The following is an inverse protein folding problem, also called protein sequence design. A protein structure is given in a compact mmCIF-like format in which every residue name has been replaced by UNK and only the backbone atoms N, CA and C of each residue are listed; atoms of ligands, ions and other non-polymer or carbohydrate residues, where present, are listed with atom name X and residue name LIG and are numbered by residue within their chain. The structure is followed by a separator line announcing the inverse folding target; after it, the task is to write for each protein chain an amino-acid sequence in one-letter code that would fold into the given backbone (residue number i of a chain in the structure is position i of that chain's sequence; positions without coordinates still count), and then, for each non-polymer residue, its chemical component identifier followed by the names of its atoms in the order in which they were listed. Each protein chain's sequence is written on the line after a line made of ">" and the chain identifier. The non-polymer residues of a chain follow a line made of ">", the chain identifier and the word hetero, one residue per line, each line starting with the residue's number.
data_IF_600523168103
#
_entry.id   IF_600523168103
#
_cell.length_a   1.000
_cell.length_b   1.000
_cell.length_c   1.000
_cell.angle_alpha   90.00
_cell.angle_beta   90.00
_cell.angle_gamma   90.00
#
_symmetry.space_group_name_H-M   'P 1'
#
loop_
_entity.id
_entity.type
_entity.pdbx_description
1 polymer ?
#
# COMPACT_ATOMS: atom_id res chain seq x y z
N UNK A 1 -61.54 -22.30 38.20
CA UNK A 1 -60.22 -22.12 38.17
C UNK A 1 -59.35 -21.90 36.93
N UNK A 2 -58.92 -20.66 36.45
CA UNK A 2 -58.39 -20.31 35.35
C UNK A 2 -56.89 -20.49 35.49
N UNK A 3 -56.40 -21.76 34.17
CA UNK A 3 -55.18 -22.49 34.16
C UNK A 3 -54.42 -21.01 33.48
N UNK A 4 -53.78 -20.65 34.80
CA UNK A 4 -52.22 -19.77 34.03
C UNK A 4 -51.57 -20.31 33.42
N UNK A 5 -51.79 -19.99 32.20
CA UNK A 5 -50.61 -20.27 31.12
C UNK A 5 -49.53 -19.54 31.48
N UNK A 6 -48.39 -20.42 31.84
CA UNK A 6 -46.79 -19.83 31.98
C UNK A 6 -46.47 -19.75 30.51
N UNK A 7 -46.04 -18.30 29.99
CA UNK A 7 -45.96 -17.92 28.80
C UNK A 7 -44.17 -17.84 29.12
N UNK A 8 -43.06 -19.06 28.38
CA UNK A 8 -41.84 -18.71 28.15
C UNK A 8 -41.72 -17.47 27.53
N UNK A 9 -41.03 -16.65 28.12
CA UNK A 9 -40.78 -15.19 27.23
C UNK A 9 -39.21 -15.24 26.51
N UNK A 10 -38.83 -15.42 25.05
CA UNK A 10 -37.50 -15.12 24.62
C UNK A 10 -36.97 -13.63 25.04
N UNK A 11 -35.59 -13.85 25.75
CA UNK A 11 -34.70 -13.16 25.77
C UNK A 11 -34.23 -12.65 24.74
N UNK A 12 -33.81 -11.38 24.02
CA UNK A 12 -32.96 -10.62 22.93
C UNK A 12 -31.98 -10.56 23.30
N UNK A 13 -30.99 -10.82 22.27
CA UNK A 13 -29.71 -10.63 22.83
C UNK A 13 -29.18 -9.04 23.31
N UNK A 14 -30.11 -8.15 23.43
CA UNK A 14 -30.30 -6.84 24.40
C UNK A 14 -30.66 -7.16 25.71
N UNK A 15 -30.74 -8.25 25.97
CA UNK A 15 -30.92 -8.73 27.57
C UNK A 15 -32.56 -7.75 27.98
N UNK A 16 -33.25 -8.04 27.24
CA UNK A 16 -35.10 -7.89 27.40
C UNK A 16 -35.41 -9.27 27.05
N UNK A 17 -36.57 -8.97 27.86
CA UNK A 17 -37.94 -9.88 27.39
C UNK A 17 -38.74 -9.79 26.63
N UNK A 18 -39.07 -10.61 25.90
CA UNK A 18 -39.97 -10.47 24.27
C UNK A 18 -39.17 -9.66 23.49
N UNK A 19 -38.11 -9.47 23.23
CA UNK A 19 -37.45 -8.60 22.29
C UNK A 19 -37.37 -9.74 21.13
N UNK A 20 -37.33 -9.32 20.28
CA UNK A 20 -37.11 -10.03 18.73
C UNK A 20 -35.44 -9.71 18.29
N UNK A 21 -34.43 -9.05 19.11
CA UNK A 21 -32.88 -8.90 18.95
C UNK A 21 -32.32 -10.13 19.22
N UNK A 22 -31.38 -10.22 17.60
CA UNK A 22 -30.61 -11.55 17.56
C UNK A 22 -29.28 -11.23 17.63
N UNK A 23 -28.45 -11.78 17.67
CA UNK A 23 -26.97 -11.38 17.56
C UNK A 23 -26.96 -12.09 15.91
N UNK A 24 -25.37 -11.25 15.62
CA UNK A 24 -25.57 -11.29 14.04
C UNK A 24 -24.46 -13.16 13.94
N UNK A 25 -23.70 -13.10 12.89
CA UNK A 25 -22.65 -14.74 12.59
C UNK A 25 -21.44 -13.83 13.16
N UNK A 26 -21.39 -12.94 13.90
CA UNK A 26 -20.12 -12.41 15.02
C UNK A 26 -20.39 -12.75 16.17
N UNK A 27 -21.44 -12.72 16.30
CA UNK A 27 -22.22 -12.35 18.02
C UNK A 27 -21.89 -10.95 18.61
N UNK A 28 -22.52 -10.29 17.72
CA UNK A 28 -22.91 -8.77 18.26
C UNK A 28 -24.29 -8.75 17.68
N UNK A 29 -25.10 -8.51 18.91
CA UNK A 29 -26.30 -7.93 19.07
C UNK A 29 -26.90 -7.02 17.73
N UNK A 30 -27.75 -7.07 17.43
CA UNK A 30 -27.72 -6.16 15.80
C UNK A 30 -27.10 -6.16 15.07
N UNK A 31 -25.70 -6.90 15.15
CA UNK A 31 -24.89 -6.41 14.24
C UNK A 31 -25.03 -6.93 12.52
N UNK A 32 -24.12 -6.08 11.60
CA UNK A 32 -24.27 -6.01 10.64
C UNK A 32 -23.34 -7.15 9.67
N UNK A 33 -22.63 -8.25 10.58
CA UNK A 33 -22.30 -9.36 10.28
C UNK A 33 -20.88 -8.95 9.28
N UNK A 34 -20.20 -8.09 9.73
CA UNK A 34 -18.69 -7.68 8.83
C UNK A 34 -17.53 -7.84 9.49
N UNK A 35 -17.53 -7.62 10.69
CA UNK A 35 -16.07 -7.54 11.74
C UNK A 35 -15.92 -9.35 12.36
N UNK A 36 -16.26 -9.95 11.43
CA UNK A 36 -15.62 -11.48 11.27
C UNK A 36 -15.91 -11.96 9.80
N UNK A 37 -14.87 -12.97 9.76
CA UNK A 37 -14.82 -13.88 9.18
C UNK A 37 -15.52 -14.98 8.92
N UNK A 38 -16.24 -15.85 8.32
CA UNK A 38 -16.89 -17.14 7.97
C UNK A 38 -16.12 -18.03 7.70
N UNK A 39 -15.61 -18.64 8.82
CA UNK A 39 -15.15 -20.06 7.92
C UNK A 39 -15.93 -21.70 7.85
N UNK A 40 -15.87 -22.09 7.16
CA UNK A 40 -16.36 -23.29 6.97
C UNK A 40 -16.02 -24.53 5.78
N UNK A 41 -16.27 -25.56 6.26
CA UNK A 41 -15.78 -26.72 5.03
C UNK A 41 -16.68 -27.99 5.49
N UNK A 42 -16.24 -28.63 4.60
CA UNK A 42 -17.04 -30.42 4.47
C UNK A 42 -15.36 -31.20 4.67
N UNK A 43 -15.82 -32.38 5.60
CA UNK A 43 -15.30 -33.66 5.52
C UNK A 43 -15.91 -34.95 4.86
N UNK A 44 -15.31 -35.09 3.69
CA UNK A 44 -15.65 -36.64 2.84
C UNK A 44 -14.81 -37.38 2.50
N UNK A 45 -13.25 -37.64 2.90
CA UNK A 45 -12.84 -38.62 3.00
C UNK A 45 -13.02 -39.92 3.44
N UNK A 46 -13.16 -40.83 2.83
CA UNK A 46 -13.24 -42.43 3.67
C UNK A 46 -11.50 -42.78 4.26
N UNK A 47 -11.69 -43.04 5.16
CA UNK A 47 -10.69 -43.81 6.56
C UNK A 47 -10.46 -45.02 5.85
N UNK A 48 -11.39 -46.49 5.63
CA UNK A 48 -11.32 -47.33 5.54
C UNK A 48 -10.83 -48.81 6.60
N UNK A 49 -9.94 -47.78 7.48
CA UNK A 49 -9.40 -48.53 8.80
C UNK A 49 -9.88 -47.73 9.95
N UNK A 50 -10.19 -48.22 10.72
CA UNK A 50 -10.70 -48.16 12.61
C UNK A 50 -9.72 -46.69 13.18
N UNK A 51 -10.39 -45.67 13.65
CA UNK A 51 -9.43 -44.92 14.24
C UNK A 51 -9.45 -43.41 13.77
N UNK A 52 -9.43 -42.29 14.44
CA UNK A 52 -9.59 -40.89 14.45
C UNK A 52 -8.91 -40.33 13.29
N UNK A 53 -9.58 -39.37 12.46
CA UNK A 53 -9.07 -38.73 11.90
C UNK A 53 -9.76 -37.33 11.73
N UNK A 54 -8.52 -36.46 11.99
CA UNK A 54 -8.74 -35.01 12.35
C UNK A 54 -9.73 -34.23 11.01
N UNK A 55 -9.93 -33.29 10.87
CA UNK A 55 -11.00 -32.61 10.47
C UNK A 55 -10.61 -31.46 10.48
N UNK A 56 -10.48 -30.78 11.20
CA UNK A 56 -10.49 -29.21 11.43
C UNK A 56 -9.66 -28.91 12.85
N UNK A 57 -8.67 -28.25 13.06
CA UNK A 57 -8.65 -27.39 14.14
C UNK A 57 -9.22 -25.73 13.72
N UNK A 58 -9.85 -25.88 15.08
CA UNK A 58 -10.99 -24.40 15.50
C UNK A 58 -10.16 -23.57 16.50
N UNK A 59 -9.68 -22.25 16.11
CA UNK A 59 -8.54 -21.67 16.79
C UNK A 59 -9.37 -20.77 18.07
N UNK A 60 -8.47 -20.90 19.29
CA UNK A 60 -9.35 -19.71 20.20
C UNK A 60 -9.74 -18.29 20.05
N UNK A 61 -10.74 -17.88 20.81
CA UNK A 61 -11.46 -16.88 20.09
C UNK A 61 -12.88 -17.28 18.94
N UNK A 62 -12.66 -18.42 18.78
CA UNK A 62 -14.18 -18.47 17.33
C UNK A 62 -15.15 -18.48 18.12
N UNK A 63 -16.36 -18.45 18.01
CA UNK A 63 -17.73 -18.18 17.76
C UNK A 63 -18.42 -19.10 16.88
N UNK A 64 -20.09 -18.99 17.48
CA UNK A 64 -21.05 -19.67 16.36
C UNK A 64 -20.27 -20.86 15.77
N UNK A 65 -19.58 -21.95 16.37
CA UNK A 65 -19.22 -22.55 16.21
C UNK A 65 -20.53 -24.22 15.71
N UNK A 66 -20.72 -24.68 14.49
CA UNK A 66 -21.46 -25.52 14.20
C UNK A 66 -20.84 -26.46 13.32
N UNK A 67 -21.26 -27.93 13.91
CA UNK A 67 -20.84 -29.20 13.63
C UNK A 67 -21.84 -30.40 13.53
N UNK A 68 -21.69 -30.92 12.18
CA UNK A 68 -22.84 -31.78 11.84
C UNK A 68 -22.79 -32.61 10.81
N UNK A 69 -22.53 -34.02 11.25
CA UNK A 69 -22.95 -34.87 10.29
C UNK A 69 -23.82 -35.24 8.92
N UNK A 70 -23.80 -35.05 8.01
CA UNK A 70 -24.71 -34.77 6.60
C UNK A 70 -25.80 -35.78 6.30
N UNK A 71 -25.50 -37.12 7.14
CA UNK A 71 -26.32 -38.12 6.64
C UNK A 71 -26.07 -39.10 8.12
N UNK A 72 -27.07 -39.81 8.77
CA UNK A 72 -26.84 -40.40 9.66
C UNK A 72 -25.42 -41.40 9.10
N UNK A 73 -24.78 -42.20 10.28
CA UNK A 73 -23.47 -43.00 10.00
C UNK A 73 -23.23 -43.59 11.36
N UNK A 74 -22.52 -44.60 11.69
CA UNK A 74 -22.06 -45.17 12.91
C UNK A 74 -20.71 -44.78 13.16
N UNK A 75 -20.07 -43.84 11.96
CA UNK A 75 -18.90 -43.18 12.75
C UNK A 75 -19.97 -41.81 13.56
N UNK A 76 -18.80 -41.23 14.63
CA UNK A 76 -18.91 -39.99 15.04
C UNK A 76 -18.18 -38.89 15.12
N UNK A 77 -18.17 -38.37 15.82
CA UNK A 77 -17.60 -36.83 15.87
C UNK A 77 -16.78 -36.40 17.33
N UNK A 78 -15.36 -36.48 17.07
CA UNK A 78 -14.90 -36.04 18.64
C UNK A 78 -14.22 -34.80 18.66
N UNK A 79 -14.23 -34.73 19.75
CA UNK A 79 -13.89 -33.20 20.06
C UNK A 79 -12.80 -32.85 20.88
N UNK A 80 -11.70 -32.81 20.71
CA UNK A 80 -10.71 -32.58 21.99
C UNK A 80 -9.89 -31.04 22.01
N UNK A 81 -9.00 -31.26 23.35
CA UNK A 81 -7.95 -29.80 22.62
C UNK A 81 -7.22 -30.37 21.97
N UNK A 82 -6.67 -29.33 20.98
CA UNK A 82 -5.35 -29.49 19.96
C UNK A 82 -4.21 -29.37 20.46
N UNK A 83 -4.04 -29.04 21.50
CA UNK A 83 -2.54 -28.63 22.16
C UNK A 83 -2.81 -30.17 23.38
N UNK A 84 -3.41 -30.00 24.37
CA UNK A 84 -3.55 -30.84 25.68
C UNK A 84 -3.96 -32.16 25.41
N UNK A 85 -4.73 -32.87 24.16
CA UNK A 85 -5.19 -33.69 23.80
C UNK A 85 -6.19 -34.40 24.68
N UNK A 86 -6.96 -33.87 25.54
CA UNK A 86 -8.10 -33.97 26.85
C UNK A 86 -9.43 -33.54 25.75
N UNK A 87 -9.75 -34.62 25.88
CA UNK A 87 -11.44 -35.03 25.33
C UNK A 87 -12.39 -34.33 25.82
N UNK A 88 -13.19 -33.19 24.97
CA UNK A 88 -14.48 -32.90 25.28
C UNK A 88 -15.75 -33.52 25.43
N UNK A 89 -15.71 -34.07 24.25
CA UNK A 89 -16.67 -34.68 23.53
C UNK A 89 -16.28 -36.62 22.91
N UNK A 90 -17.10 -36.90 23.11
CA UNK A 90 -16.98 -38.86 22.24
C UNK A 90 -15.24 -39.13 22.51
N UNK A 91 -14.89 -38.95 23.52
CA UNK A 91 -13.34 -39.65 23.56
C UNK A 91 -13.39 -41.04 23.75
N UNK A 92 -11.90 -41.13 24.01
CA UNK A 92 -11.62 -42.83 24.17
C UNK A 92 -12.58 -44.24 23.34
N UNK A 93 -12.77 -44.00 22.43
CA UNK A 93 -13.76 -44.99 21.73
C UNK A 93 -15.29 -44.91 22.57
N UNK A 94 -15.60 -44.21 23.32
CA UNK A 94 -17.18 -44.17 24.09
C UNK A 94 -17.89 -42.80 23.30
N UNK A 95 -19.30 -43.13 23.08
CA UNK A 95 -19.66 -41.50 22.15
C UNK A 95 -20.65 -41.17 24.00
N UNK A 96 -20.32 -40.17 24.14
CA UNK A 96 -20.95 -38.94 25.17
C UNK A 96 -22.61 -39.38 24.99
N UNK A 97 -23.36 -39.03 25.97
CA UNK A 97 -24.52 -38.61 25.68
C UNK A 97 -25.17 -37.07 25.45
N UNK A 98 -25.88 -36.99 24.61
CA UNK A 98 -26.79 -35.57 24.31
C UNK A 98 -27.20 -35.14 25.63
N UNK A 99 -26.69 -33.86 25.51
CA UNK A 99 -26.74 -32.62 26.51
C UNK A 99 -25.95 -31.37 26.67
N UNK A 100 -26.28 -30.71 27.43
CA UNK A 100 -24.96 -29.63 27.69
C UNK A 100 -23.26 -29.81 28.12
N UNK A 101 -22.27 -29.22 27.61
CA UNK A 101 -21.17 -29.51 28.13
C UNK A 101 -20.43 -28.18 27.56
N UNK A 102 -19.51 -28.31 28.73
CA UNK A 102 -18.26 -27.12 28.90
C UNK A 102 -17.35 -27.47 27.93
N UNK A 103 -16.87 -27.08 26.70
CA UNK A 103 -16.00 -26.92 25.67
C UNK A 103 -15.22 -25.26 25.52
N UNK A 104 -13.95 -25.55 26.26
CA UNK A 104 -12.87 -24.50 26.28
C UNK A 104 -13.65 -23.65 26.52
N UNK A 105 -13.83 -23.15 27.62
CA UNK A 105 -14.89 -22.34 28.55
C UNK A 105 -15.90 -21.86 27.70
N UNK A 106 -16.67 -22.53 26.94
CA UNK A 106 -18.10 -22.54 25.84
C UNK A 106 -18.89 -23.13 26.65
N UNK A 107 -20.23 -22.78 26.45
CA UNK A 107 -21.33 -24.10 26.45
C UNK A 107 -21.63 -24.54 25.26
N UNK A 108 -21.68 -25.88 24.83
CA UNK A 108 -21.71 -26.78 24.02
C UNK A 108 -22.69 -27.32 23.84
N UNK A 109 -23.54 -27.02 23.21
CA UNK A 109 -25.18 -28.28 22.83
C UNK A 109 -24.55 -29.52 22.38
N UNK A 110 -24.91 -30.51 22.73
CA UNK A 110 -24.39 -31.55 22.03
C UNK A 110 -25.37 -32.56 21.69
N UNK A 111 -26.05 -33.04 19.81
CA UNK A 111 -27.40 -33.69 19.93
C UNK A 111 -26.97 -34.98 19.40
N UNK A 112 -27.89 -35.52 19.56
CA UNK A 112 -27.66 -37.03 18.59
C UNK A 112 -28.94 -37.60 18.49
N UNK A 113 -29.73 -37.62 17.54
CA UNK A 113 -30.91 -38.09 16.90
C UNK A 113 -30.46 -39.22 15.50
N UNK A 114 -31.11 -40.33 16.15
CA UNK A 114 -31.48 -41.27 15.11
C UNK A 114 -29.47 -41.55 14.57
N UNK A 115 -28.50 -41.72 15.25
CA UNK A 115 -27.42 -41.30 15.04
C UNK A 115 -26.69 -40.72 14.42
N UNK A 116 -27.51 -39.47 14.14
CA UNK A 116 -27.12 -38.02 13.49
C UNK A 116 -26.62 -37.11 14.42
N UNK A 117 -25.11 -36.53 14.36
CA UNK A 117 -24.53 -35.83 15.27
C UNK A 117 -24.69 -34.59 14.73
N UNK A 118 -24.87 -33.64 15.86
CA UNK A 118 -24.71 -31.88 15.96
C UNK A 118 -24.61 -31.66 16.92
N UNK A 119 -23.58 -30.61 16.68
CA UNK A 119 -22.72 -29.82 17.86
C UNK A 119 -23.08 -28.10 17.62
N UNK A 120 -23.43 -27.43 18.62
CA UNK A 120 -23.14 -26.26 18.56
C UNK A 120 -22.38 -25.62 19.90
N UNK A 121 -21.90 -24.70 19.74
CA UNK A 121 -21.04 -23.77 20.56
C UNK A 121 -21.35 -22.38 20.21
N UNK A 122 -21.91 -21.74 20.87
CA UNK A 122 -22.46 -20.12 20.69
C UNK A 122 -21.57 -19.15 20.84
N UNK A 123 -21.03 -19.52 22.49
CA UNK A 123 -19.66 -18.70 22.70
C UNK A 123 -18.14 -18.88 22.06
N UNK A 124 -17.77 -17.75 22.76
CA UNK A 124 -15.96 -17.82 22.41
C UNK A 124 -15.62 -18.88 23.09
N UNK A 125 -15.24 -19.60 22.29
CA UNK A 125 -13.26 -20.77 23.18
C UNK A 125 -12.35 -20.42 23.58
N UNK A 126 -11.95 -20.46 24.39
CA UNK A 126 -10.71 -19.54 25.17
C UNK A 126 -9.72 -20.76 24.72
N UNK A 127 -9.72 -21.73 24.34
CA UNK A 127 -8.21 -22.86 23.86
C UNK A 127 -9.11 -23.24 22.26
N UNK A 128 -7.65 -23.82 21.66
CA UNK A 128 -7.94 -24.45 20.33
C UNK A 128 -8.45 -25.86 20.31
N UNK A 129 -9.42 -26.15 19.91
CA UNK A 129 -10.28 -27.63 19.50
C UNK A 129 -9.98 -27.95 18.27
N UNK A 130 -10.15 -29.36 18.54
CA UNK A 130 -9.79 -30.15 17.54
C UNK A 130 -10.82 -31.08 17.07
N UNK A 131 -11.58 -30.66 15.73
CA UNK A 131 -12.89 -31.57 15.58
C UNK A 131 -12.41 -32.90 14.52
N UNK A 132 -12.42 -34.35 15.63
CA UNK A 132 -12.24 -35.23 14.75
C UNK A 132 -13.50 -36.20 14.31
N UNK A 133 -13.48 -36.92 13.22
CA UNK A 133 -13.99 -37.90 13.55
C UNK A 133 -13.75 -39.44 13.28
N UNK A 134 -14.33 -40.63 14.21
CA UNK A 134 -14.02 -41.69 14.49
C UNK A 134 -14.48 -42.35 13.42
N UNK A 135 -14.02 -43.55 12.48
CA UNK A 135 -14.69 -44.21 11.94
C UNK A 135 -14.24 -45.90 12.39
N UNK A 136 -16.01 -46.20 12.43
CA UNK A 136 -15.60 -47.55 12.82
C UNK A 136 -15.80 -48.79 11.95
N UNK A 137 -14.19 -48.97 11.34
CA UNK A 137 -14.22 -49.92 10.32
C UNK A 137 -14.39 -49.24 9.03
N UNK A 138 -15.01 -50.23 7.90
CA UNK A 138 -15.39 -49.52 6.50
C UNK A 138 -16.20 -49.15 6.41
N UNK A 139 -17.03 -48.76 7.78
CA UNK A 139 -18.48 -47.88 7.58
C UNK A 139 -18.26 -46.52 6.85
N UNK A 140 -19.12 -45.95 5.78
CA UNK A 140 -19.13 -45.33 5.15
C UNK A 140 -19.36 -43.79 5.54
N UNK A 141 -18.75 -42.92 5.40
CA UNK A 141 -18.53 -41.28 5.80
C UNK A 141 -19.44 -40.56 4.74
N UNK A 142 -20.89 -39.99 5.04
CA UNK A 142 -21.69 -39.18 4.35
C UNK A 142 -21.12 -37.50 4.31
N UNK A 143 -20.26 -37.71 5.55
CA UNK A 143 -19.57 -36.23 5.31
C UNK A 143 -20.01 -35.42 6.40
N UNK A 144 -18.61 -34.75 7.36
CA UNK A 144 -18.97 -34.02 8.35
C UNK A 144 -18.86 -32.92 7.38
N UNK A 145 -20.25 -31.67 8.17
CA UNK A 145 -19.80 -29.96 7.34
C UNK A 145 -19.46 -29.50 8.82
N UNK A 146 -19.01 -28.57 8.73
CA UNK A 146 -18.50 -27.42 9.88
C UNK A 146 -18.38 -25.98 9.37
N UNK A 147 -18.49 -24.97 10.15
CA UNK A 147 -18.44 -23.51 10.17
C UNK A 147 -18.70 -22.56 11.73
N UNK A 148 -17.75 -22.10 11.44
CA UNK A 148 -17.39 -21.33 12.64
C UNK A 148 -17.51 -19.45 12.16
N UNK A 149 -17.45 -18.66 13.17
CA UNK A 149 -16.83 -16.76 13.05
C UNK A 149 -15.45 -16.79 13.89
N UNK A 150 -14.92 -16.11 13.12
CA UNK A 150 -13.72 -15.61 13.58
C UNK A 150 -13.47 -13.88 13.52
N UNK A 151 -12.97 -13.33 14.51
CA UNK A 151 -13.20 -11.98 14.74
C UNK A 151 -12.21 -11.72 13.88
N UNK A 152 -11.93 -10.64 13.13
CA UNK A 152 -11.57 -9.74 11.86
C UNK A 152 -10.49 -9.24 12.37
N UNK A 153 -8.80 -9.56 12.75
CA UNK A 153 -7.82 -8.78 13.50
C UNK A 153 -8.16 -7.09 12.80
N UNK A 154 -8.64 -5.95 13.41
CA UNK A 154 -8.63 -5.46 12.85
C UNK A 154 -7.34 -4.70 12.36
N UNK A 155 -7.74 -4.47 10.69
CA UNK A 155 -6.37 -3.43 9.69
C UNK A 155 -6.19 -2.59 10.60
N UNK A 156 -6.02 -1.71 11.37
CA UNK A 156 -5.23 -0.78 11.69
C UNK A 156 -4.01 -0.74 10.55
N UNK A 157 -4.51 -0.18 9.65
CA UNK A 157 -3.41 0.32 8.37
C UNK A 157 -2.19 1.12 9.35
N UNK A 158 -1.57 0.33 10.31
CA UNK A 158 -0.56 1.14 10.64
C UNK A 158 0.14 2.33 9.17
N UNK A 159 -0.39 3.17 9.29
CA UNK A 159 0.18 4.39 7.65
C UNK A 159 0.91 5.08 8.76
N UNK A 160 1.74 4.91 8.11
CA UNK A 160 3.34 5.51 9.06
C UNK A 160 3.48 6.60 7.51
N UNK A 161 3.61 7.84 8.15
CA UNK A 161 4.35 9.26 6.94
C UNK A 161 5.71 9.40 7.05
N UNK A 162 6.42 9.58 6.41
CA UNK A 162 7.86 9.90 6.14
C UNK A 162 7.85 11.42 5.08
N UNK A 163 8.96 11.66 5.66
CA UNK A 163 9.64 13.17 4.63
C UNK A 163 10.68 12.01 3.65
N UNK A 164 10.17 12.50 2.53
CA UNK A 164 10.67 12.22 1.19
C UNK A 164 11.41 13.49 0.56
N UNK A 165 12.62 13.28 -0.37
CA UNK A 165 13.53 14.71 -1.19
C UNK A 165 13.05 13.96 -2.46
N UNK A 166 12.17 15.34 -3.13
CA UNK A 166 11.43 15.21 -4.14
C UNK A 166 12.46 14.93 -5.32
N UNK A 167 12.56 14.32 -6.26
CA UNK A 167 13.56 14.54 -7.69
C UNK A 167 13.80 16.16 -7.70
N UNK A 168 15.24 16.39 -8.25
CA UNK A 168 15.72 17.51 -8.52
C UNK A 168 15.56 18.21 -9.63
N UNK A 169 15.17 19.64 -9.49
CA UNK A 169 14.82 20.21 -10.24
C UNK A 169 15.57 20.43 -11.41
N UNK A 170 15.03 20.91 -12.77
CA UNK A 170 15.46 20.96 -14.00
C UNK A 170 17.05 22.26 -13.14
N UNK A 171 18.26 22.10 -14.05
CA UNK A 171 19.07 23.02 -13.63
C UNK A 171 18.73 24.40 -14.27
N UNK A 172 19.32 25.14 -13.53
CA UNK A 172 18.66 26.61 -13.90
C UNK A 172 19.97 27.13 -15.33
N UNK A 173 20.60 26.34 -15.22
CA UNK A 173 21.41 27.47 -16.77
C UNK A 173 21.76 25.78 -17.21
N UNK A 174 22.16 25.67 -18.70
CA UNK A 174 22.80 24.93 -19.12
C UNK A 174 24.14 24.52 -19.49
N UNK A 175 24.83 25.36 -18.82
CA UNK A 175 26.25 25.13 -19.05
C UNK A 175 26.69 26.96 -18.39
N UNK A 176 27.72 26.68 -17.71
CA UNK A 176 28.96 27.87 -17.50
C UNK A 176 28.18 28.30 -15.76
N UNK A 177 28.07 27.07 -15.14
CA UNK A 177 27.11 26.86 -13.81
C UNK A 177 25.99 27.10 -13.64
N UNK A 178 25.22 26.52 -12.61
CA UNK A 178 23.99 26.88 -12.56
C UNK A 178 23.29 26.07 -11.29
N UNK A 179 22.27 26.00 -10.73
CA UNK A 179 21.60 25.43 -9.43
C UNK A 179 20.39 24.60 -9.69
N UNK A 180 20.22 24.12 -9.14
CA UNK A 180 19.07 22.71 -9.11
C UNK A 180 18.74 22.88 -7.78
N UNK A 181 17.74 22.06 -7.19
CA UNK A 181 16.93 22.26 -5.96
C UNK A 181 16.49 21.13 -5.89
N UNK A 182 15.98 20.47 -4.81
CA UNK A 182 15.40 19.44 -4.49
C UNK A 182 14.37 19.68 -2.71
N UNK A 183 13.24 19.54 -2.60
CA UNK A 183 12.16 19.74 -1.42
C UNK A 183 11.70 18.50 -1.05
N UNK A 184 11.41 18.13 0.49
CA UNK A 184 11.15 17.60 0.95
C UNK A 184 9.35 17.40 0.82
N UNK A 185 8.94 16.21 0.86
CA UNK A 185 7.21 15.74 0.18
C UNK A 185 7.28 14.94 1.38
N UNK A 186 6.14 14.74 2.04
CA UNK A 186 5.33 13.56 2.63
C UNK A 186 4.81 12.65 1.82
N UNK A 187 4.93 11.75 2.29
CA UNK A 187 4.96 10.35 1.62
C UNK A 187 3.90 9.52 2.77
N UNK A 188 2.80 8.83 2.05
CA UNK A 188 2.31 7.83 2.75
C UNK A 188 2.95 6.59 2.75
N UNK A 189 3.36 5.70 4.02
CA UNK A 189 3.64 4.43 3.66
C UNK A 189 3.03 3.60 4.77
N UNK A 190 2.36 2.61 3.61
CA UNK A 190 2.00 1.50 4.47
C UNK A 190 2.58 0.41 4.62
N UNK A 191 2.41 0.02 5.48
CA UNK A 191 3.50 -1.23 6.05
C UNK A 191 2.43 -2.40 5.82
N UNK A 192 2.16 -2.55 4.41
CA UNK A 192 1.53 -3.77 4.50
C UNK A 192 2.47 -4.59 3.91
N UNK A 193 2.57 -6.09 4.31
CA UNK A 193 2.87 -6.85 3.23
C UNK A 193 2.97 -7.52 2.43
N UNK A 194 1.69 -6.96 1.59
CA UNK A 194 0.81 -7.00 0.11
C UNK A 194 0.97 -5.88 -0.67
N UNK A 195 2.01 -5.81 -1.61
CA UNK A 195 2.31 -5.23 -2.87
C UNK A 195 2.27 -3.68 -2.92
N UNK A 196 3.81 -3.19 -2.31
CA UNK A 196 4.49 -1.85 -2.30
C UNK A 196 5.21 -1.61 -4.04
N UNK A 197 5.01 -2.63 -4.74
CA UNK A 197 5.41 -2.93 -6.32
C UNK A 197 5.41 -2.41 -7.25
N UNK A 198 4.03 -1.40 -7.45
CA UNK A 198 3.18 -0.78 -8.70
C UNK A 198 3.11 0.65 -8.35
N UNK A 199 2.72 1.18 -7.20
CA UNK A 199 2.60 2.37 -7.53
C UNK A 199 4.15 2.95 -6.66
N UNK A 200 4.36 4.34 -7.27
CA UNK A 200 5.09 5.32 -6.85
C UNK A 200 4.80 6.04 -5.79
N UNK A 201 5.71 6.62 -4.54
CA UNK A 201 5.71 6.94 -3.44
C UNK A 201 4.29 8.49 -3.38
N UNK A 202 3.55 7.53 -2.23
CA UNK A 202 1.72 8.30 -2.34
C UNK A 202 2.07 9.68 -1.85
N UNK A 203 1.97 10.53 -2.53
CA UNK A 203 2.68 11.84 -1.53
C UNK A 203 1.52 12.75 -1.13
N UNK A 204 1.51 12.75 0.11
CA UNK A 204 0.28 13.21 0.92
C UNK A 204 0.41 14.73 1.23
N UNK A 205 -0.53 15.50 1.58
CA UNK A 205 -0.49 16.79 2.71
C UNK A 205 0.66 16.52 3.41
N UNK A 206 0.91 17.81 3.29
CA UNK A 206 2.36 18.61 4.54
C UNK A 206 1.90 17.73 6.05
N UNK A 207 0.52 18.25 6.38
CA UNK A 207 -0.14 18.39 7.56
C UNK A 207 0.48 16.85 7.96
N UNK A 208 0.20 16.02 7.12
CA UNK A 208 0.28 14.78 7.81
C UNK A 208 1.95 14.00 8.37
N UNK A 209 2.99 14.94 7.89
CA UNK A 209 4.32 14.65 8.30
C UNK A 209 4.37 15.56 9.76
N UNK A 210 3.45 16.59 9.76
CA UNK A 210 4.00 18.28 11.14
C UNK A 210 4.35 17.27 12.45
N UNK A 211 4.59 15.90 12.77
CA UNK A 211 4.71 14.98 13.73
C UNK A 211 6.54 15.02 13.81
N UNK A 212 7.08 14.92 12.78
CA UNK A 212 8.23 14.40 12.68
C UNK A 212 9.24 15.77 11.79
N UNK A 213 10.42 16.03 12.27
CA UNK A 213 11.36 16.84 11.58
C UNK A 213 11.38 17.21 10.22
N UNK A 214 11.03 18.68 9.84
CA UNK A 214 10.67 18.45 8.25
C UNK A 214 12.43 18.44 7.77
N UNK A 215 12.72 17.97 6.99
CA UNK A 215 14.26 18.53 6.44
C UNK A 215 14.45 19.53 5.32
N UNK A 216 15.32 20.20 5.46
CA UNK A 216 15.78 21.04 4.99
C UNK A 216 15.97 20.76 3.40
N UNK A 217 15.54 22.38 2.41
CA UNK A 217 15.59 21.82 1.12
C UNK A 217 16.97 22.04 0.85
N UNK A 218 17.28 21.16 -0.02
CA UNK A 218 18.81 20.62 -0.55
C UNK A 218 19.15 21.46 -1.76
N UNK A 219 20.36 22.27 -2.14
CA UNK A 219 20.38 22.81 -3.39
C UNK A 219 21.67 23.01 -3.64
N UNK A 220 22.34 22.09 -4.92
CA UNK A 220 23.32 22.01 -5.71
C UNK A 220 23.74 22.37 -6.85
N UNK A 221 25.27 23.04 -6.85
CA UNK A 221 25.46 23.35 -8.78
C UNK A 221 25.27 22.22 -9.83
N UNK A 222 25.00 22.68 -10.68
CA UNK A 222 25.20 22.00 -12.23
C UNK A 222 25.71 22.77 -13.07
N UNK A 223 26.09 22.03 -14.27
CA UNK A 223 26.28 22.06 -15.70
C UNK A 223 27.52 23.22 -15.55
N UNK A 224 28.78 22.92 -14.48
CA UNK A 224 29.78 23.97 -14.35
C UNK A 224 31.12 24.26 -15.97
N UNK A 225 30.54 23.06 -16.74
CA UNK A 225 31.15 23.01 -17.76
C UNK A 225 30.87 24.62 -18.82
N UNK A 226 32.55 25.19 -19.02
CA UNK A 226 32.19 26.11 -19.86
C UNK A 226 31.66 26.34 -20.95
N UNK A 227 30.18 27.11 -21.43
CA UNK A 227 29.30 27.54 -22.43
C UNK A 227 30.29 27.48 -23.62
N UNK A 228 30.13 26.79 -24.90
CA UNK A 228 30.48 26.58 -26.01
C UNK A 228 30.24 28.05 -27.06
N UNK A 229 30.34 29.07 -26.36
CA UNK A 229 29.92 30.37 -26.98
C UNK A 229 30.99 31.12 -27.10
N UNK A 230 30.93 31.79 -28.62
CA UNK A 230 32.11 32.68 -28.73
C UNK A 230 32.13 33.38 -29.37
N UNK A 231 32.74 34.49 -29.27
CA UNK A 231 32.79 35.92 -30.30
C UNK A 231 33.44 35.39 -31.54
N UNK A 232 32.60 35.75 -32.51
CA UNK A 232 33.16 35.71 -34.03
C UNK A 232 33.36 36.99 -34.58
N UNK A 233 33.98 37.35 -35.04
CA UNK A 233 34.80 38.71 -35.95
C UNK A 233 34.93 38.37 -37.49
N UNK A 234 34.13 39.10 -38.02
CA UNK A 234 34.10 39.21 -39.49
C UNK A 234 35.26 39.90 -40.00
N UNK A 235 35.59 40.19 -41.27
CA UNK A 235 36.42 41.29 -41.75
C UNK A 235 36.19 42.13 -42.00
N UNK A 236 36.98 43.05 -41.58
CA UNK A 236 36.58 44.76 -41.53
C UNK A 236 36.34 44.97 -43.00
N UNK A 237 34.99 45.73 -43.25
CA UNK A 237 34.36 46.27 -44.12
C UNK A 237 36.00 47.56 -44.90
N UNK A 238 35.44 48.02 -46.11
CA UNK A 238 36.54 48.96 -46.99
C UNK A 238 36.21 50.27 -46.11
N UNK A 239 37.34 51.21 -46.18
CA UNK A 239 36.99 52.87 -45.26
C UNK A 239 35.70 52.72 -46.52
N UNK A 240 35.08 53.75 -46.09
CA UNK A 240 34.11 54.82 -46.62
C UNK A 240 34.86 55.79 -47.96
N UNK A 241 35.90 56.15 -46.80
CA UNK A 241 36.80 57.32 -48.07
C UNK A 241 38.04 56.98 -48.22
N UNK A 242 38.21 57.46 -49.42
CA UNK A 242 39.64 56.88 -49.87
C UNK A 242 41.17 58.12 -49.60
N UNK A 243 40.53 59.05 -48.91
CA UNK A 243 41.26 60.15 -48.43
C UNK A 243 40.78 60.99 -47.31
N UNK A 244 41.41 62.10 -46.79
CA UNK A 244 41.38 62.59 -45.31
C UNK A 244 41.72 63.54 -45.50
N UNK A 245 40.30 64.82 -45.03
CA UNK A 245 40.57 66.08 -45.21
C UNK A 245 41.10 66.75 -44.21
N UNK A 246 41.33 66.17 -42.49
CA UNK A 246 42.47 66.69 -41.44
C UNK A 246 40.84 66.65 -40.69
N UNK A 247 39.72 66.59 -40.79
CA UNK A 247 38.54 66.47 -39.75
C UNK A 247 38.19 65.03 -38.87
N UNK A 248 37.78 64.43 -38.21
CA UNK A 248 37.59 63.06 -37.94
C UNK A 248 37.71 61.99 -38.84
N UNK A 249 38.77 61.43 -38.46
CA UNK A 249 39.70 59.62 -39.49
C UNK A 249 38.29 59.39 -39.54
N UNK A 250 37.78 58.91 -41.16
CA UNK A 250 36.97 57.79 -41.04
C UNK A 250 37.16 56.18 -40.39
N UNK A 251 35.76 55.71 -40.04
CA UNK A 251 35.81 54.65 -39.23
C UNK A 251 35.73 53.44 -40.47
N UNK A 252 36.17 52.71 -40.46
CA UNK A 252 35.50 51.24 -41.06
C UNK A 252 35.15 50.10 -39.78
N UNK A 253 33.83 49.58 -40.16
CA UNK A 253 33.42 48.47 -39.17
C UNK A 253 33.51 47.27 -39.79
N UNK A 254 33.29 46.17 -38.45
CA UNK A 254 33.22 44.70 -39.16
C UNK A 254 32.21 44.11 -38.47
N UNK A 255 31.22 42.95 -38.53
CA UNK A 255 30.78 42.15 -37.65
C UNK A 255 31.54 41.57 -36.50
N UNK A 256 30.83 41.37 -35.31
CA UNK A 256 30.93 40.86 -34.55
C UNK A 256 29.90 40.31 -33.85
N UNK A 257 29.74 38.87 -33.95
CA UNK A 257 28.67 38.15 -33.09
C UNK A 257 28.90 36.83 -32.76
N UNK A 258 28.36 37.09 -31.56
CA UNK A 258 28.23 35.62 -30.23
C UNK A 258 27.59 34.39 -31.54
N UNK A 259 28.53 33.61 -31.38
CA UNK A 259 28.27 31.71 -32.22
C UNK A 259 28.55 31.06 -31.05
N UNK A 260 27.27 30.19 -31.67
CA UNK A 260 27.53 28.47 -30.58
C UNK A 260 28.62 27.90 -31.31
N UNK A 261 28.51 26.24 -31.19
CA UNK A 261 29.24 25.52 -31.50
C UNK A 261 29.11 24.78 -32.72
N UNK A 262 28.01 25.22 -32.85
CA UNK A 262 27.05 25.02 -34.44
C UNK A 262 27.31 26.41 -35.70
N UNK A 263 28.07 26.75 -34.87
CA UNK A 263 28.57 28.12 -36.15
C UNK A 263 27.11 28.93 -36.29
N UNK A 264 25.96 29.06 -35.32
CA UNK A 264 24.60 29.74 -34.83
C UNK A 264 24.79 30.90 -34.75
N UNK A 265 24.47 31.87 -34.94
CA UNK A 265 24.28 33.29 -34.15
C UNK A 265 23.23 33.35 -33.22
N UNK A 266 23.83 33.08 -32.01
CA UNK A 266 23.32 34.08 -30.72
C UNK A 266 22.90 35.52 -30.11
N UNK A 267 21.90 35.69 -29.19
CA UNK A 267 22.46 36.94 -29.08
C UNK A 267 23.60 37.72 -27.94
N UNK A 268 24.34 39.01 -28.02
CA UNK A 268 25.05 38.58 -27.49
C UNK A 268 25.03 38.86 -25.89
N UNK A 269 24.13 38.27 -25.24
CA UNK A 269 24.36 38.32 -24.03
C UNK A 269 24.73 36.93 -23.09
N UNK A 270 24.70 35.90 -24.47
CA UNK A 270 25.53 34.69 -24.14
C UNK A 270 26.89 34.27 -24.37
N UNK A 271 27.32 35.74 -25.00
CA UNK A 271 29.06 35.64 -24.75
C UNK A 271 29.72 36.50 -24.22
N UNK A 272 30.55 36.81 -23.37
CA UNK A 272 31.33 37.18 -22.24
C UNK A 272 31.29 38.67 -22.89
N UNK A 273 30.60 39.45 -22.28
CA UNK A 273 30.49 40.76 -22.48
C UNK A 273 31.93 41.81 -22.38
N UNK A 274 32.89 41.27 -21.48
CA UNK A 274 34.19 41.97 -21.07
C UNK A 274 34.99 41.28 -21.94
N UNK A 275 35.09 40.33 -22.87
CA UNK A 275 35.74 39.95 -23.89
C UNK A 275 35.05 40.11 -25.54
N UNK A 276 33.92 41.40 -25.42
CA UNK A 276 33.89 41.69 -26.77
C UNK A 276 34.64 42.86 -27.97
N UNK A 277 35.12 42.27 -28.61
CA UNK A 277 36.11 42.74 -30.00
C UNK A 277 35.38 44.22 -30.41
N UNK A 278 35.93 45.30 -29.99
CA UNK A 278 35.61 46.23 -31.30
C UNK A 278 35.10 46.18 -32.34
N UNK A 279 34.06 46.83 -32.78
CA UNK A 279 33.07 46.56 -33.94
C UNK A 279 33.20 47.43 -34.86
N UNK A 280 34.56 48.53 -34.57
CA UNK A 280 34.87 50.28 -34.83
C UNK A 280 36.06 50.08 -34.53
N UNK A 281 36.92 50.71 -36.41
CA UNK A 281 38.32 50.99 -35.78
C UNK A 281 38.43 52.11 -36.92
N UNK A 282 39.72 53.27 -36.55
CA UNK A 282 40.03 54.29 -37.72
C UNK A 282 40.78 53.59 -39.23
N UNK A 283 40.55 53.92 -40.30
CA UNK A 283 41.00 53.89 -41.45
C UNK A 283 42.71 54.03 -41.43
N UNK A 284 43.30 52.96 -41.50
CA UNK A 284 45.00 53.61 -41.60
C UNK A 284 45.17 53.67 -43.06
N UNK A 285 46.21 54.34 -43.55
CA UNK A 285 46.60 54.68 -44.77
C UNK A 285 45.64 55.65 -45.77
N UNK A 286 45.08 56.64 -45.14
CA UNK A 286 44.81 57.35 -46.17
C UNK A 286 45.48 58.66 -46.45
N UNK A 287 45.59 58.95 -47.74
CA UNK A 287 46.22 60.41 -48.28
C UNK A 287 45.52 61.67 -47.95
N UNK A 288 46.11 62.73 -47.76
CA UNK A 288 45.30 64.58 -47.94
C UNK A 288 44.35 64.20 -49.26
N UNK A 289 43.34 64.66 -49.20
CA UNK A 289 42.56 64.89 -50.32
C UNK A 289 43.08 65.72 -51.07
N UNK A 290 43.48 66.72 -50.40
CA UNK A 290 44.41 67.74 -51.18
C UNK A 290 45.25 67.16 -52.07
N UNK A 291 45.85 65.85 -52.30
CA UNK A 291 46.95 65.78 -53.25
C UNK A 291 46.22 64.96 -54.90
N UNK A 292 44.69 65.10 -54.22
CA UNK A 292 44.34 64.58 -55.94
C UNK A 292 43.36 65.68 -56.89
N UNK A 293 44.19 66.87 -56.48
CA UNK A 293 43.47 68.11 -57.34
C UNK A 293 45.03 68.31 -58.66
N UNK A 294 45.39 67.42 -59.37
CA UNK A 294 46.00 67.90 -60.34
C UNK A 294 45.61 66.80 -61.60
#
# INVERSE_FOLDING_TARGET
>A
MSLATAAFLKVGCDWVVDSTSEEDECGICQGDGTKCDIIQGEYKKQSGVTGYREIVVIPSGARNIFVAENDQSENYIGLENAVEKKYYLNGKRHITLPGEYNVAGAQALYEREHNLEKIRIPGPIHEPILVSIFFRGKVYNPGVTWKYSIWKPEVTKQVKYEWIMEEWSQCSATCGGGTQYSKPLCQESTVSPVAADLEGPNIVAEEMCLDMTKPEKMVRTCNDDPCPYKWWVGPWQTCPSTCYDGGKKPMRRRNVMCMDGQEMALQDQYCDRGAKPHEYEPCKKLLPCAAYER
#
